data_IF_059165410702
#
_entry.id   IF_059165410702
#
_cell.length_a   1.000
_cell.length_b   1.000
_cell.length_c   1.000
_cell.angle_alpha   90.00
_cell.angle_beta   90.00
_cell.angle_gamma   90.00
#
_symmetry.space_group_name_H-M   'P 1'
#
loop_
_entity.id
_entity.type
_entity.pdbx_description
1 polymer ?
#
# COMPACT_ATOMS: atom_id res chain seq x y z
N UNK A 1 -15.28 -18.36 -8.41
CA UNK A 1 -15.05 -17.80 -7.39
C UNK A 1 -16.05 -16.46 -7.20
N UNK A 2 -17.13 -16.42 -6.72
CA UNK A 2 -17.51 -15.10 -6.66
C UNK A 2 -18.00 -13.70 -5.70
N UNK A 3 -17.17 -12.96 -5.84
CA UNK A 3 -17.01 -11.91 -5.02
C UNK A 3 -18.39 -10.96 -4.46
N UNK A 4 -17.95 -11.32 -2.74
CA UNK A 4 -19.43 -10.56 -2.19
C UNK A 4 -18.66 -9.16 -2.02
N UNK A 5 -19.76 -8.09 -2.60
CA UNK A 5 -18.73 -6.73 -1.71
C UNK A 5 -20.17 -6.46 -0.60
N UNK A 6 -19.66 -5.73 0.70
CA UNK A 6 -20.05 -5.33 1.36
C UNK A 6 -20.01 -3.73 1.88
N UNK A 7 -20.93 -2.83 2.32
CA UNK A 7 -20.38 -1.57 2.58
C UNK A 7 -20.25 -2.14 4.16
N UNK A 8 -19.25 -2.00 4.65
CA UNK A 8 -18.90 -1.80 5.94
C UNK A 8 -18.49 -0.75 6.82
N UNK A 9 -18.50 -0.09 7.96
CA UNK A 9 -18.04 0.91 8.53
C UNK A 9 -17.22 0.19 9.77
N UNK A 10 -15.63 0.60 10.19
CA UNK A 10 -14.97 0.06 11.22
C UNK A 10 -15.33 1.24 12.15
N UNK A 11 -15.49 0.56 13.29
CA UNK A 11 -16.14 0.76 14.52
C UNK A 11 -15.14 1.79 15.45
N UNK A 12 -15.75 2.67 16.57
CA UNK A 12 -14.25 2.89 17.25
C UNK A 12 -13.29 1.58 18.04
N UNK A 13 -13.81 0.80 17.75
CA UNK A 13 -13.11 -0.05 18.66
C UNK A 13 -12.05 -0.81 17.49
N UNK A 14 -12.46 -0.53 16.72
CA UNK A 14 -11.36 -0.72 15.05
C UNK A 14 -11.56 -2.11 14.89
N UNK A 15 -13.14 -2.79 14.85
CA UNK A 15 -13.74 -3.72 14.46
C UNK A 15 -14.50 -3.58 13.30
N UNK A 16 -14.10 -5.14 12.46
CA UNK A 16 -15.14 -4.70 11.74
C UNK A 16 -16.39 -6.17 11.38
N UNK A 17 -17.51 -5.98 11.71
CA UNK A 17 -18.44 -7.23 11.85
C UNK A 17 -19.36 -7.21 10.47
N UNK A 18 -18.87 -8.16 10.08
CA UNK A 18 -19.95 -8.68 8.40
C UNK A 18 -20.86 -9.61 8.91
N UNK A 19 -22.48 -9.67 8.29
CA UNK A 19 -23.30 -10.53 8.43
C UNK A 19 -23.07 -11.34 6.86
N UNK A 20 -22.39 -12.22 6.73
CA UNK A 20 -22.57 -13.07 5.24
C UNK A 20 -24.04 -13.61 5.53
N UNK A 21 -24.40 -13.77 4.03
CA UNK A 21 -25.69 -14.56 3.42
C UNK A 21 -25.69 -15.85 4.15
N UNK A 22 -27.01 -16.42 4.21
CA UNK A 22 -27.46 -17.55 4.56
C UNK A 22 -26.84 -19.00 3.29
N UNK A 23 -26.71 -18.14 2.30
CA UNK A 23 -26.33 -19.33 1.63
C UNK A 23 -24.58 -19.58 0.90
N UNK A 24 -23.67 -18.41 2.02
CA UNK A 24 -22.76 -18.63 1.40
C UNK A 24 -22.27 -19.95 2.33
N UNK A 25 -21.26 -20.76 1.59
CA UNK A 25 -20.61 -21.51 1.49
C UNK A 25 -19.37 -21.69 2.71
N UNK A 26 -19.47 -23.04 3.93
CA UNK A 26 -18.34 -22.86 4.91
C UNK A 26 -17.20 -22.77 4.01
N UNK A 27 -16.10 -22.70 4.59
CA UNK A 27 -14.58 -22.68 3.98
C UNK A 27 -13.95 -21.32 4.60
N UNK A 28 -12.54 -21.78 4.33
CA UNK A 28 -11.57 -20.21 4.25
C UNK A 28 -11.95 -19.24 3.23
N UNK A 29 -12.02 -17.95 3.61
CA UNK A 29 -12.10 -16.87 3.20
C UNK A 29 -11.67 -15.75 2.91
N UNK A 30 -11.10 -14.89 1.84
CA UNK A 30 -10.16 -13.49 2.24
C UNK A 30 -10.86 -12.66 2.76
N UNK A 31 -10.29 -11.61 3.25
CA UNK A 31 -10.68 -10.24 3.46
C UNK A 31 -10.09 -9.58 3.05
N UNK A 32 -10.10 -8.65 2.09
CA UNK A 32 -9.51 -7.32 1.83
C UNK A 32 -9.64 -6.50 2.21
N UNK A 33 -9.27 -5.30 3.51
CA UNK A 33 -9.43 -4.19 3.58
C UNK A 33 -8.27 -2.68 3.12
N UNK A 34 -9.14 -2.14 2.62
CA UNK A 34 -8.14 -1.08 1.75
C UNK A 34 -8.88 0.23 2.78
N UNK A 35 -7.92 0.63 3.35
CA UNK A 35 -7.91 1.90 4.00
C UNK A 35 -7.38 3.10 3.39
N UNK A 36 -8.30 3.91 3.45
CA UNK A 36 -7.93 5.09 2.72
C UNK A 36 -6.43 5.42 3.12
N UNK A 37 -5.50 5.60 2.43
CA UNK A 37 -3.89 6.94 2.94
C UNK A 37 -4.45 7.42 3.83
N UNK A 38 -4.67 8.18 4.52
CA UNK A 38 -4.95 9.59 5.20
C UNK A 38 -3.95 10.08 4.65
N UNK A 39 -3.81 11.07 3.65
CA UNK A 39 -2.96 11.68 3.04
C UNK A 39 -3.92 13.16 4.36
N UNK A 40 -2.99 13.48 5.23
CA UNK A 40 -3.47 14.55 6.11
C UNK A 40 -2.56 15.67 5.16
N UNK A 41 -2.96 16.94 5.41
CA UNK A 41 -2.61 18.08 4.55
C UNK A 41 -1.17 17.33 5.11
N UNK A 42 -0.15 17.84 3.91
CA UNK A 42 1.21 17.29 4.02
C UNK A 42 1.44 18.84 5.36
N UNK A 43 1.37 18.37 6.85
CA UNK A 43 2.21 19.51 7.35
C UNK A 43 3.35 19.34 7.69
N UNK A 44 4.25 18.80 6.49
CA UNK A 44 5.43 19.28 6.06
C UNK A 44 5.37 20.87 5.55
N UNK A 45 5.63 22.00 6.33
CA UNK A 45 5.51 23.26 6.41
C UNK A 45 6.62 23.76 5.87
N UNK A 46 7.77 22.86 5.74
CA UNK A 46 9.14 23.14 5.27
C UNK A 46 9.89 21.34 4.78
N UNK A 47 10.68 21.68 3.70
CA UNK A 47 11.03 20.68 3.17
C UNK A 47 11.87 20.12 4.16
N UNK A 48 12.76 20.65 5.34
CA UNK A 48 13.28 20.15 6.54
C UNK A 48 12.52 18.98 7.26
N UNK A 49 10.89 19.33 7.48
CA UNK A 49 10.07 18.94 7.98
C UNK A 49 9.54 17.31 6.94
N UNK A 50 9.64 17.34 5.65
CA UNK A 50 9.89 16.27 4.74
C UNK A 50 10.89 15.51 5.28
N UNK A 51 12.25 15.75 4.87
CA UNK A 51 13.28 15.35 5.06
C UNK A 51 13.52 14.62 6.75
N UNK A 52 12.78 15.45 7.54
CA UNK A 52 12.58 14.55 9.19
C UNK A 52 11.72 12.99 9.12
N UNK A 53 10.43 13.17 8.39
CA UNK A 53 9.21 12.56 7.79
C UNK A 53 10.42 11.41 7.40
N UNK A 54 11.09 11.39 6.18
CA UNK A 54 11.99 10.13 5.30
C UNK A 54 12.49 9.48 6.40
N UNK A 55 13.65 10.20 6.82
CA UNK A 55 14.49 9.86 7.91
C UNK A 55 13.75 8.42 9.21
N UNK A 56 12.53 9.00 9.46
CA UNK A 56 11.97 8.20 10.80
C UNK A 56 11.09 7.00 9.83
N UNK A 57 11.01 7.08 8.52
CA UNK A 57 10.71 5.75 8.29
C UNK A 57 11.86 4.77 8.12
N UNK A 58 11.98 3.21 8.58
CA UNK A 58 13.02 2.72 8.22
C UNK A 58 13.12 1.86 6.84
N UNK A 59 14.34 2.11 6.17
CA UNK A 59 14.77 1.96 5.00
C UNK A 59 14.23 0.47 4.64
N UNK A 60 13.15 0.21 4.29
CA UNK A 60 12.09 -1.15 3.49
C UNK A 60 13.46 -1.66 3.12
N UNK A 61 14.21 -1.17 2.33
CA UNK A 61 15.42 -1.59 1.29
C UNK A 61 16.53 -0.88 0.58
N UNK A 62 17.99 -1.03 1.39
CA UNK A 62 18.82 -0.10 1.05
C UNK A 62 19.25 -1.37 -0.73
N UNK A 63 19.33 -0.51 -1.60
CA UNK A 63 19.94 -1.51 -2.82
C UNK A 63 21.34 -1.32 -3.05
N UNK A 64 22.00 -2.22 -3.71
CA UNK A 64 23.30 -1.86 -3.70
C UNK A 64 23.22 -0.95 -5.20
N UNK A 65 24.99 -0.58 -5.05
CA UNK A 65 25.29 -0.01 -6.33
C UNK A 65 25.24 -0.18 -7.36
N UNK A 66 24.94 -1.84 -7.17
CA UNK A 66 25.44 -2.82 -8.67
C UNK A 66 23.49 -3.29 -9.39
N UNK A 67 22.99 -3.58 -7.78
CA UNK A 67 21.31 -2.94 -8.16
C UNK A 67 20.51 -2.26 -8.86
N UNK A 68 21.28 -0.80 -8.57
CA UNK A 68 20.86 0.61 -9.41
C UNK A 68 21.13 0.34 -10.79
N UNK A 69 22.59 0.22 -10.92
CA UNK A 69 23.43 -0.01 -12.17
C UNK A 69 22.28 -0.98 -13.17
N UNK A 70 22.35 -2.02 -12.35
CA UNK A 70 21.03 -3.01 -13.56
C UNK A 70 20.25 -2.42 -13.90
N UNK A 71 19.03 -1.81 -12.61
CA UNK A 71 17.84 -1.20 -12.96
C UNK A 71 18.58 0.07 -13.63
N UNK A 72 19.27 0.86 -14.23
CA UNK A 72 19.47 1.65 -15.13
C UNK A 72 19.99 1.58 -16.59
N UNK A 73 20.49 0.42 -16.57
CA UNK A 73 21.04 -0.17 -17.83
C UNK A 73 19.63 -0.89 -18.38
N UNK A 74 19.10 -1.63 -17.61
CA UNK A 74 17.53 -2.31 -17.95
C UNK A 74 16.63 -1.16 -18.53
N UNK A 75 16.22 -0.23 -18.20
CA UNK A 75 15.51 1.05 -18.47
C UNK A 75 16.39 1.89 -19.37
N UNK A 76 17.69 1.97 -19.67
CA UNK A 76 18.08 2.51 -21.01
C UNK A 76 17.86 1.81 -22.25
N UNK A 77 18.43 0.30 -21.85
CA UNK A 77 17.79 -0.76 -23.12
C UNK A 77 16.53 -0.84 -23.89
N UNK A 78 15.30 -0.41 -22.56
CA UNK A 78 13.93 -0.04 -22.94
C UNK A 78 13.46 1.10 -23.87
N UNK A 79 14.45 2.14 -23.46
CA UNK A 79 14.07 3.21 -24.26
C UNK A 79 14.07 3.25 -25.68
N UNK A 80 14.32 2.14 -26.34
CA UNK A 80 15.00 1.67 -27.71
C UNK A 80 15.83 2.79 -28.54
N UNK A 81 16.74 2.46 -29.60
CA UNK A 81 17.25 3.27 -30.00
C UNK A 81 16.48 4.38 -31.29
N UNK A 82 16.81 5.42 -31.11
CA UNK A 82 16.07 6.61 -31.57
C UNK A 82 15.40 5.82 -33.17
#
# INVERSE_FOLDING_TARGET
MRALKFNATIDSRRRLQLELPADSPKGEVEVIVLVPERFGPNDSTSLQDFFRQLDAHPLQRCYTREEIDAYLAGERASWGEP
#
